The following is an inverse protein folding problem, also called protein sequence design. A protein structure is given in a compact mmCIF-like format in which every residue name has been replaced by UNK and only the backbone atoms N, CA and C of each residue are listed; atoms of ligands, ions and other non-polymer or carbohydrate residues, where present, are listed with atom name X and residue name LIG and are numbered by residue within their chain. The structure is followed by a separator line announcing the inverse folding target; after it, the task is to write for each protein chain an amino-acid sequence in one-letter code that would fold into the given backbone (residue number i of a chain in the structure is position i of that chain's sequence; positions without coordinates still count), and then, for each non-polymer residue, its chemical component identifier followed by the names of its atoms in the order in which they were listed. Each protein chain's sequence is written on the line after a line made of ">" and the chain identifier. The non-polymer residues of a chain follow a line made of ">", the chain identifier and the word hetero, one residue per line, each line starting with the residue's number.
data_IF_768746088411
#
_entry.id   IF_768746088411
#
_cell.length_a   1.000
_cell.length_b   1.000
_cell.length_c   1.000
_cell.angle_alpha   90.00
_cell.angle_beta   90.00
_cell.angle_gamma   90.00
#
_symmetry.space_group_name_H-M   'P 1'
#
loop_
_entity.id
_entity.type
_entity.pdbx_description
1 polymer ?
#
# COMPACT_ATOMS: atom_id res chain seq x y z
N UNK A 1 -11.25 2.50 21.71
CA UNK A 1 -10.19 1.72 21.86
C UNK A 1 -8.76 2.39 21.32
N UNK A 2 -8.80 2.42 19.94
CA UNK A 2 -7.45 3.51 19.68
C UNK A 2 -7.61 4.89 19.76
N UNK A 3 -9.05 6.06 19.18
CA UNK A 3 -9.49 6.46 19.44
C UNK A 3 -8.88 7.29 20.73
N UNK A 4 -9.51 6.41 21.49
CA UNK A 4 -9.63 7.01 23.17
C UNK A 4 -7.81 6.80 23.60
N UNK A 5 -6.93 5.93 23.56
CA UNK A 5 -6.06 6.13 23.69
C UNK A 5 -5.30 7.23 23.21
N UNK A 6 -5.25 7.67 21.43
CA UNK A 6 -5.02 8.65 21.04
C UNK A 6 -5.59 10.01 21.74
N UNK A 7 -6.57 9.92 22.32
CA UNK A 7 -6.85 11.17 22.75
C UNK A 7 -6.55 11.20 24.30
N UNK A 8 -6.55 10.19 25.28
CA UNK A 8 -5.71 9.88 26.50
C UNK A 8 -3.80 10.11 25.74
N UNK A 9 -3.46 10.65 25.10
CA UNK A 9 -2.34 10.49 24.43
C UNK A 9 -0.76 9.79 25.36
N UNK A 10 -1.66 8.37 24.93
CA UNK A 10 -0.84 7.47 25.28
C UNK A 10 0.42 7.16 24.62
N UNK A 11 1.74 6.85 24.72
CA UNK A 11 2.58 6.67 24.01
C UNK A 11 2.72 5.17 23.45
N UNK A 12 2.58 5.53 22.37
CA UNK A 12 2.35 4.59 20.62
C UNK A 12 3.23 4.46 19.27
N UNK A 13 4.12 3.93 19.36
CA UNK A 13 4.82 3.77 18.16
C UNK A 13 4.25 3.76 16.60
N UNK A 14 4.54 5.11 16.42
CA UNK A 14 4.22 5.73 14.89
C UNK A 14 2.75 5.72 15.10
N UNK A 15 2.27 6.29 15.75
CA UNK A 15 0.76 6.93 16.11
C UNK A 15 0.87 8.13 17.06
N UNK A 16 1.30 7.85 18.19
CA UNK A 16 1.63 9.38 19.00
C UNK A 16 3.55 9.58 18.80
N UNK A 17 4.15 8.41 18.57
CA UNK A 17 5.47 8.93 18.43
C UNK A 17 6.00 8.53 16.86
N UNK A 18 7.03 8.82 16.56
CA UNK A 18 7.51 8.56 15.46
C UNK A 18 7.86 7.07 15.07
N UNK A 19 9.12 6.73 14.28
CA UNK A 19 9.17 5.29 13.86
C UNK A 19 10.70 5.34 13.70
N UNK A 20 11.21 4.54 13.40
CA UNK A 20 13.03 4.11 13.27
C UNK A 20 13.70 4.61 14.73
N UNK A 21 14.89 5.37 14.40
CA UNK A 21 15.57 6.53 15.49
C UNK A 21 14.58 7.35 15.87
N UNK A 22 13.47 8.06 15.23
CA UNK A 22 12.50 8.98 15.66
C UNK A 22 11.63 7.79 16.65
N UNK A 23 11.74 6.70 17.30
CA UNK A 23 10.60 6.52 17.80
C UNK A 23 10.28 6.77 19.34
N UNK A 24 11.15 7.57 19.91
CA UNK A 24 11.23 8.29 21.57
C UNK A 24 10.51 9.38 21.63
N UNK A 25 10.66 10.21 19.89
CA UNK A 25 9.50 11.33 19.95
C UNK A 25 8.55 11.67 19.86
N UNK A 26 8.22 12.12 21.04
CA UNK A 26 6.65 11.98 21.02
C UNK A 26 5.92 13.64 20.72
N UNK A 27 4.60 13.39 20.11
CA UNK A 27 4.60 13.90 18.70
C UNK A 27 3.31 14.90 19.40
N UNK A 28 3.00 16.09 18.88
CA UNK A 28 1.54 16.67 19.36
C UNK A 28 0.92 16.19 18.08
N UNK A 29 -1.04 17.28 18.46
CA UNK A 29 -2.06 16.54 17.84
C UNK A 29 -1.60 16.93 16.26
N UNK A 30 -1.50 18.04 15.55
CA UNK A 30 -0.82 18.50 14.34
C UNK A 30 0.51 17.64 13.63
N UNK A 31 1.08 17.56 14.57
CA UNK A 31 2.53 16.64 14.08
C UNK A 31 1.88 15.22 14.06
N UNK A 32 1.38 14.96 14.75
CA UNK A 32 0.41 13.68 14.45
C UNK A 32 -0.26 12.84 13.02
N UNK A 33 -1.15 14.43 12.05
CA UNK A 33 -1.67 14.18 11.05
C UNK A 33 -0.51 14.25 10.05
N UNK A 34 0.20 15.65 10.40
CA UNK A 34 1.61 15.87 9.60
C UNK A 34 2.49 14.76 9.21
N UNK A 35 2.56 13.71 9.95
CA UNK A 35 3.75 12.90 10.38
C UNK A 35 2.96 11.74 9.00
N UNK A 36 1.82 11.27 9.51
CA UNK A 36 1.17 10.16 8.46
C UNK A 36 1.12 10.51 7.20
N UNK A 37 1.70 11.66 6.54
CA UNK A 37 1.85 12.08 5.24
C UNK A 37 3.16 12.18 4.85
N UNK A 38 4.14 13.19 5.88
CA UNK A 38 5.86 12.57 5.81
C UNK A 38 6.12 11.13 5.72
N UNK A 39 5.43 10.49 6.25
CA UNK A 39 5.80 8.47 6.16
C UNK A 39 5.87 8.31 5.10
N UNK A 40 4.40 8.69 3.86
CA UNK A 40 4.10 7.85 2.64
C UNK A 40 5.07 9.00 1.65
N UNK A 41 5.70 10.36 2.03
CA UNK A 41 6.85 11.34 1.36
C UNK A 41 7.89 10.50 0.97
N UNK A 42 8.53 10.27 2.90
CA UNK A 42 10.06 10.11 2.86
C UNK A 42 10.03 8.40 2.50
N UNK A 43 9.36 7.43 2.27
CA UNK A 43 8.98 6.19 2.06
C UNK A 43 9.06 6.28 0.72
N UNK A 44 8.01 7.20 -0.35
CA UNK A 44 8.08 7.19 -2.07
C UNK A 44 9.42 6.99 -2.76
N UNK A 45 10.53 6.30 -2.27
CA UNK A 45 11.64 6.11 -2.84
C UNK A 45 11.69 5.09 -4.08
N UNK A 46 10.83 4.36 -4.50
CA UNK A 46 11.16 3.45 -5.18
C UNK A 46 11.57 4.01 -6.68
N UNK A 47 12.51 3.94 -7.35
CA UNK A 47 13.29 4.15 -8.71
C UNK A 47 12.77 3.26 -9.48
N UNK A 48 13.27 3.29 -11.05
CA UNK A 48 13.82 2.99 -11.93
C UNK A 48 12.26 2.16 -12.84
N UNK A 49 12.21 1.29 -13.52
CA UNK A 49 10.61 1.13 -14.36
C UNK A 49 9.61 0.25 -13.66
N UNK A 50 8.02 1.23 -14.13
CA UNK A 50 6.74 0.73 -13.30
C UNK A 50 7.42 -1.18 -13.26
N UNK A 51 6.85 -1.12 -12.31
CA UNK A 51 6.82 -2.82 -11.71
C UNK A 51 5.14 -3.65 -12.44
N UNK A 52 5.52 -4.52 -12.66
CA UNK A 52 3.71 -5.29 -13.53
C UNK A 52 2.60 -5.10 -12.65
N UNK A 53 1.81 -4.66 -13.21
CA UNK A 53 0.34 -4.22 -12.45
C UNK A 53 -0.29 -5.25 -12.26
N UNK A 54 -0.14 -6.25 -12.39
CA UNK A 54 -0.51 -7.76 -11.65
C UNK A 54 -0.26 -7.62 -10.41
N UNK A 55 1.43 -7.12 -9.98
CA UNK A 55 2.19 -7.52 -8.81
C UNK A 55 1.51 -6.26 -7.85
N UNK A 56 1.16 -4.76 -8.48
CA UNK A 56 0.72 -3.72 -7.87
C UNK A 56 -0.96 -4.38 -7.02
N UNK A 57 -1.99 -4.51 -8.32
CA UNK A 57 -3.22 -5.09 -7.84
C UNK A 57 -2.95 -6.32 -6.83
N UNK A 58 -1.93 -7.21 -6.65
CA UNK A 58 -1.64 -8.28 -5.67
C UNK A 58 -1.41 -7.73 -4.68
N UNK A 59 -0.55 -6.50 -4.42
CA UNK A 59 -0.40 -6.09 -3.48
C UNK A 59 -1.40 -5.26 -2.37
N UNK A 60 -1.97 -4.36 -3.63
CA UNK A 60 -3.42 -3.52 -2.94
C UNK A 60 -4.50 -5.07 -2.55
N UNK A 61 -4.39 -5.87 -2.87
CA UNK A 61 -5.25 -6.76 -2.10
C UNK A 61 -4.91 -7.52 -1.23
N UNK A 62 -3.62 -7.90 -1.12
CA UNK A 62 -2.96 -8.28 0.38
C UNK A 62 -3.23 -7.01 1.28
N UNK A 63 -2.60 -6.00 1.18
CA UNK A 63 -2.59 -5.17 1.84
C UNK A 63 -4.87 -4.75 2.48
N UNK A 64 -5.47 -4.67 1.65
CA UNK A 64 -7.10 -5.07 2.27
C UNK A 64 -7.62 -6.00 2.98
N UNK A 65 -6.72 -7.22 2.48
CA UNK A 65 -7.08 -8.50 3.52
C UNK A 65 -6.12 -8.12 5.02
N UNK A 66 -4.99 -7.42 5.04
CA UNK A 66 -4.46 -7.28 5.98
C UNK A 66 -5.03 -6.02 6.80
N UNK A 67 -5.69 -5.25 6.37
CA UNK A 67 -6.21 -4.57 7.22
C UNK A 67 -7.61 -4.81 7.56
N UNK A 68 -8.55 -5.28 6.90
CA UNK A 68 -9.83 -5.97 6.85
C UNK A 68 -9.90 -6.65 8.46
N UNK A 69 -8.73 -7.86 8.84
CA UNK A 69 -8.50 -8.22 10.17
C UNK A 69 -8.86 -7.63 11.30
N UNK A 70 -8.37 -5.62 11.34
CA UNK A 70 -8.44 -4.89 12.37
C UNK A 70 -7.62 -5.33 13.12
N UNK A 71 -6.57 -5.40 12.91
CA UNK A 71 -5.58 -5.26 13.83
C UNK A 71 -4.69 -3.88 13.72
N UNK A 72 -4.87 -3.19 12.18
CA UNK A 72 -3.97 -2.17 12.47
C UNK A 72 -4.20 -0.78 12.63
N UNK A 73 -5.59 -0.89 12.92
CA UNK A 73 -6.02 0.96 13.66
C UNK A 73 -6.09 2.01 12.72
N UNK A 74 -6.62 1.21 11.37
CA UNK A 74 -6.65 2.53 10.23
C UNK A 74 -8.29 2.43 10.48
N UNK A 75 -8.90 4.06 9.62
CA UNK A 75 -10.14 4.12 9.28
C UNK A 75 -10.43 3.27 7.98
N UNK A 76 -11.70 3.06 8.67
CA UNK A 76 -12.49 2.14 7.37
C UNK A 76 -12.31 2.81 6.04
N UNK A 77 -12.49 3.49 6.12
CA UNK A 77 -12.44 4.58 4.59
C UNK A 77 -11.03 4.24 3.84
N UNK A 78 -10.11 3.88 4.48
CA UNK A 78 -8.70 4.00 3.99
C UNK A 78 -8.91 2.12 3.40
N UNK A 79 -9.60 1.28 3.94
CA UNK A 79 -9.78 0.14 3.30
C UNK A 79 -10.34 0.11 2.05
N UNK A 80 -11.81 1.06 2.16
CA UNK A 80 -12.79 1.11 1.10
C UNK A 80 -12.15 1.70 0.10
N UNK A 81 -11.34 2.49 0.29
CA UNK A 81 -10.78 3.42 -0.89
C UNK A 81 -9.70 2.27 -2.15
N UNK A 82 -9.02 1.87 -1.19
CA UNK A 82 -8.45 0.49 -2.20
C UNK A 82 -8.57 -0.27 -2.42
N UNK A 83 -10.49 -0.82 -1.92
CA UNK A 83 -11.40 -1.83 -2.61
C UNK A 83 -11.74 -1.21 -4.05
N UNK A 84 -11.93 -0.09 -3.47
CA UNK A 84 -12.45 0.43 -4.59
C UNK A 84 -11.72 0.83 -6.15
N UNK A 85 -10.68 1.50 -5.44
CA UNK A 85 -9.21 1.79 -6.95
C UNK A 85 -9.42 -0.10 -7.47
N UNK A 86 -9.12 -1.22 -6.80
CA UNK A 86 -8.77 -2.06 -7.22
C UNK A 86 -9.98 -2.72 -8.42
N UNK A 87 -11.09 -2.20 -7.79
CA UNK A 87 -12.69 -2.77 -8.53
C UNK A 87 -12.95 -2.04 -9.64
N UNK A 88 -12.62 -0.97 -9.57
CA UNK A 88 -12.60 0.26 -10.61
C UNK A 88 -11.75 0.32 -11.50
N UNK A 89 -10.25 -0.48 -11.43
CA UNK A 89 -9.10 -0.78 -12.12
C UNK A 89 -8.06 0.60 -11.97
N UNK A 90 -8.27 1.22 -11.38
CA UNK A 90 -7.36 2.17 -10.88
C UNK A 90 -5.94 1.09 -10.21
N UNK A 91 -4.84 1.79 -10.75
CA UNK A 91 -3.74 0.78 -10.72
C UNK A 91 -2.66 1.98 -10.66
N UNK A 92 -1.93 2.19 -8.87
CA UNK A 92 -0.74 2.92 -9.35
C UNK A 92 0.20 2.93 -9.77
N UNK A 93 0.64 3.96 -10.64
CA UNK A 93 2.16 3.64 -10.92
C UNK A 93 3.29 3.63 -9.92
N UNK A 94 3.89 2.17 -9.67
CA UNK A 94 4.75 1.81 -8.44
C UNK A 94 6.26 1.28 -9.45
N UNK A 95 7.13 1.73 -8.65
CA UNK A 95 8.67 1.53 -9.36
C UNK A 95 9.05 0.15 -8.79
N UNK A 96 9.40 -0.59 -9.43
CA UNK A 96 10.06 -2.19 -9.33
C UNK A 96 11.07 -2.48 -8.30
N UNK A 97 12.12 -1.14 -7.84
CA UNK A 97 12.88 -1.35 -7.12
C UNK A 97 12.62 -0.35 -6.37
N UNK A 98 13.43 -0.47 -4.64
CA UNK A 98 13.22 -0.11 -3.56
C UNK A 98 12.67 -0.83 -2.15
N UNK A 99 12.16 -1.70 -2.27
CA UNK A 99 12.08 -2.61 -1.22
C UNK A 99 13.20 -3.60 -1.17
N UNK A 100 13.80 -3.77 0.42
CA UNK A 100 14.88 -4.58 0.61
C UNK A 100 13.88 -5.83 1.36
N UNK A 101 12.70 -5.95 1.34
CA UNK A 101 12.06 -7.28 2.10
C UNK A 101 12.17 -7.77 3.38
N UNK A 102 12.77 -6.75 4.22
CA UNK A 102 12.96 -7.05 5.77
C UNK A 102 12.04 -6.80 6.77
N UNK A 103 11.58 -5.18 6.44
CA UNK A 103 10.55 -4.60 7.64
C UNK A 103 9.28 -4.09 6.64
N UNK A 104 9.02 -4.45 6.13
CA UNK A 104 7.82 -4.05 5.04
C UNK A 104 8.66 -4.04 3.49
N UNK A 105 7.42 -3.50 2.58
CA UNK A 105 7.59 -3.02 0.96
C UNK A 105 7.59 -1.24 1.13
N UNK A 106 7.89 -0.77 2.08
CA UNK A 106 7.90 0.49 2.47
C UNK A 106 7.93 1.15 1.54
N UNK A 107 8.95 0.85 0.36
CA UNK A 107 8.65 2.02 -0.97
C UNK A 107 7.84 1.88 -1.85
N UNK A 108 7.65 1.02 -2.00
CA UNK A 108 6.35 0.70 -3.40
C UNK A 108 5.20 0.87 -2.57
N UNK A 109 5.00 0.10 -1.04
CA UNK A 109 3.82 0.66 -0.86
C UNK A 109 3.12 1.91 -0.02
N UNK A 110 4.23 2.55 0.23
CA UNK A 110 4.34 4.28 0.20
C UNK A 110 4.17 5.22 -1.66
N UNK A 111 4.67 4.33 -2.63
CA UNK A 111 4.13 5.33 -4.21
C UNK A 111 2.81 4.73 -4.16
N UNK A 112 1.94 3.57 -4.04
CA UNK A 112 0.68 3.12 -3.54
C UNK A 112 -0.03 3.82 -2.43
N UNK A 113 0.27 3.64 -1.83
CA UNK A 113 -0.82 5.13 -0.64
C UNK A 113 -0.23 6.73 -1.22
N UNK A 114 0.51 7.30 -1.99
CA UNK A 114 0.58 8.34 -2.35
C UNK A 114 -1.22 8.86 -3.34
N UNK A 115 -1.71 7.56 -3.77
CA UNK A 115 -3.04 7.98 -4.27
C UNK A 115 -4.28 8.27 -2.94
N UNK A 116 -4.13 7.69 -1.97
CA UNK A 116 -5.22 7.99 -1.01
C UNK A 116 -4.58 9.47 -0.19
N UNK A 117 -3.73 10.16 -0.68
CA UNK A 117 -3.56 11.85 -0.92
C UNK A 117 -4.14 12.49 -2.44
N UNK A 118 -4.62 11.83 -3.27
CA UNK A 118 -4.67 12.35 -4.48
C UNK A 118 -3.01 12.63 -5.33
N UNK A 119 -2.16 12.30 -5.40
CA UNK A 119 -0.69 12.39 -5.53
C UNK A 119 -0.57 10.93 -6.14
N UNK A 120 0.95 11.02 -6.77
CA UNK A 120 1.53 9.94 -7.71
C UNK A 120 0.80 9.79 -8.54
N UNK A 121 0.96 8.83 -9.43
CA UNK A 121 0.18 8.45 -10.98
C UNK A 121 -0.28 7.12 -11.11
N UNK A 122 -0.98 6.96 -11.59
CA UNK A 122 -1.90 5.67 -11.93
C UNK A 122 -2.73 5.18 -13.11
N UNK A 123 -2.93 4.01 -13.47
CA UNK A 123 -2.83 3.65 -14.83
C UNK A 123 -4.74 3.11 -14.30
N UNK A 124 -5.40 4.07 -15.47
CA UNK A 124 -6.67 4.10 -15.23
C UNK A 124 -7.12 3.85 -17.02
N UNK A 125 -8.23 2.89 -17.31
CA UNK A 125 -8.40 2.44 -18.52
C UNK A 125 -7.70 2.57 -19.82
N UNK A 126 -6.06 2.16 -19.37
CA UNK A 126 -5.28 1.91 -20.42
C UNK A 126 -4.19 3.21 -20.74
N UNK A 127 -4.63 4.42 -19.70
CA UNK A 127 -3.54 5.56 -19.42
C UNK A 127 -2.99 5.67 -18.34
N UNK A 128 -2.18 6.34 -18.11
CA UNK A 128 -1.03 6.32 -17.02
C UNK A 128 -1.49 8.23 -16.94
N UNK A 129 -2.33 8.58 -16.13
CA UNK A 129 -2.71 9.44 -15.04
C UNK A 129 -2.02 10.03 -14.15
N UNK A 130 -2.57 11.52 -13.98
CA UNK A 130 -1.64 11.92 -12.78
C UNK A 130 -2.71 11.30 -11.85
N UNK A 131 -2.67 10.98 -10.24
CA UNK A 131 -3.12 10.46 -9.30
C UNK A 131 -4.67 10.73 -9.02
N UNK A 132 -4.91 12.35 -8.63
CA UNK A 132 -5.82 13.32 -8.41
C UNK A 132 -6.99 12.55 -9.58
N UNK A 133 -6.46 12.80 -10.83
CA UNK A 133 -7.25 12.34 -11.91
C UNK A 133 -7.89 11.00 -12.26
N UNK A 134 -7.26 10.06 -12.18
CA UNK A 134 -7.58 8.56 -12.36
C UNK A 134 -8.60 8.51 -11.23
N UNK A 135 -8.49 9.11 -9.96
CA UNK A 135 -9.66 9.06 -8.86
C UNK A 135 -10.83 9.33 -9.62
N UNK A 136 -10.19 10.72 -9.53
CA UNK A 136 -11.66 11.47 -9.93
C UNK A 136 -12.71 10.67 -11.12
N UNK A 137 -11.90 10.61 -12.38
CA UNK A 137 -12.46 9.53 -13.68
C UNK A 137 -13.16 8.51 -13.38
N UNK A 138 -12.35 8.13 -12.23
CA UNK A 138 -13.14 6.63 -11.77
C UNK A 138 -14.14 6.65 -10.46
N UNK A 139 -14.48 8.43 -10.37
CA UNK A 139 -15.34 8.29 -9.16
C UNK A 139 -15.37 7.60 -7.70
N UNK A 140 -14.00 7.98 -7.05
CA UNK A 140 -13.22 7.49 -6.33
C UNK A 140 -12.99 8.85 -5.54
N UNK A 141 -13.64 8.92 -4.20
CA UNK A 141 -13.15 10.24 -3.58
C UNK A 141 -11.83 10.03 -2.63
N UNK A 142 -11.15 10.93 -2.41
CA UNK A 142 -9.23 10.87 -1.49
C UNK A 142 -9.95 11.19 -0.46
N UNK A 143 -9.42 10.45 0.40
CA UNK A 143 -9.96 9.88 2.25
C UNK A 143 -8.88 10.97 2.85
N UNK A 144 -7.78 11.06 2.21
CA UNK A 144 -7.04 11.96 3.08
C UNK A 144 -6.35 11.09 4.12
N UNK A 145 -5.74 11.59 5.09
CA UNK A 145 -4.83 10.53 5.99
C UNK A 145 -5.07 11.38 7.68
N UNK A 146 -5.72 10.27 8.68
CA UNK A 146 -5.58 10.69 9.79
C UNK A 146 -4.45 9.89 10.30
N UNK A 147 -4.56 10.36 12.16
CA UNK A 147 -3.45 9.36 12.76
C UNK A 147 -3.86 7.67 12.45
N UNK A 148 -2.81 7.26 12.44
CA UNK A 148 -2.30 5.95 12.24
C UNK A 148 -2.55 5.56 10.56
N UNK A 149 -3.05 5.86 9.87
CA UNK A 149 -3.54 6.03 8.41
C UNK A 149 -2.48 5.37 7.19
N UNK A 150 -1.39 6.13 7.62
CA UNK A 150 -0.11 6.64 6.77
C UNK A 150 0.77 5.43 7.09
N UNK A 151 0.85 5.03 8.37
CA UNK A 151 1.70 4.08 8.73
C UNK A 151 0.94 2.47 8.33
N UNK A 152 -0.53 2.58 8.62
CA UNK A 152 -1.64 1.17 8.61
C UNK A 152 -1.05 1.10 6.88
N UNK A 153 -1.08 1.86 5.81
CA UNK A 153 -0.89 1.87 4.35
C UNK A 153 -0.05 1.14 4.12
N UNK A 154 1.80 1.70 4.79
CA UNK A 154 2.31 1.08 3.91
C UNK A 154 3.32 -0.02 4.80
N UNK A 155 2.90 -0.19 5.93
CA UNK A 155 3.44 -1.36 6.92
C UNK A 155 2.93 -2.62 6.74
N UNK A 156 4.09 -3.50 5.55
CA UNK A 156 3.38 -4.57 5.48
C UNK A 156 4.54 -5.46 3.75
N UNK A 157 4.22 -6.93 3.62
CA UNK A 157 5.55 -7.25 3.36
C UNK A 157 4.39 -7.56 1.80
N UNK A 158 3.77 -6.62 1.04
CA UNK A 158 2.53 -6.84 0.45
C UNK A 158 2.72 -7.22 -1.07
N UNK A 159 3.75 -6.11 -1.06
CA UNK A 159 4.41 -6.57 -2.45
C UNK A 159 4.86 -8.02 -3.36
N UNK A 160 6.02 -8.31 -2.32
CA UNK A 160 6.78 -9.31 -1.99
C UNK A 160 5.85 -10.58 -2.01
N UNK A 161 4.94 -10.29 -1.01
CA UNK A 161 3.98 -11.68 -0.99
C UNK A 161 3.28 -11.86 -2.19
N UNK A 162 2.34 -10.68 -2.87
CA UNK A 162 1.77 -10.87 -4.07
C UNK A 162 2.49 -11.71 -5.48
N UNK A 163 3.92 -11.05 -5.78
CA UNK A 163 5.39 -11.86 -6.38
C UNK A 163 5.13 -12.82 -6.27
N UNK A 164 5.70 -13.11 -5.10
CA UNK A 164 5.68 -14.59 -4.58
C UNK A 164 4.67 -15.52 -4.96
N UNK A 165 3.67 -14.93 -4.89
CA UNK A 165 1.98 -15.73 -4.64
C UNK A 165 1.62 -15.84 -6.61
N UNK A 166 2.12 -14.84 -7.49
CA UNK A 166 1.83 -15.17 -8.65
C UNK A 166 3.05 -15.91 -9.27
N UNK A 167 4.29 -15.68 -9.11
CA UNK A 167 5.23 -16.77 -9.74
C UNK A 167 5.17 -18.10 -8.79
N UNK A 168 4.40 -18.52 -7.93
CA UNK A 168 4.34 -19.95 -7.09
C UNK A 168 3.10 -20.43 -8.36
N UNK A 169 1.79 -19.51 -8.66
CA UNK A 169 1.08 -20.14 -9.30
C UNK A 169 0.96 -20.10 -10.89
N UNK A 170 2.49 -19.29 -11.47
CA UNK A 170 2.51 -19.73 -12.94
C UNK A 170 3.75 -21.01 -13.02
N UNK A 171 4.75 -20.99 -11.78
CA UNK A 171 5.55 -22.11 -11.55
C UNK A 171 4.57 -23.56 -11.40
N UNK A 172 3.04 -23.64 -10.98
CA UNK A 172 2.73 -24.68 -10.75
C UNK A 172 1.53 -25.16 -11.92
N UNK A 173 1.45 -24.32 -12.85
CA UNK A 173 0.90 -24.29 -14.15
C UNK A 173 1.86 -24.93 -14.81
N UNK A 174 3.45 -24.30 -15.02
CA UNK A 174 4.07 -24.27 -16.04
C UNK A 174 4.17 -26.50 -15.91
N UNK A 175 4.45 -26.82 -14.30
CA UNK A 175 4.54 -27.85 -14.10
C UNK A 175 4.09 -28.87 -15.04
N UNK A 176 2.99 -28.75 -13.92
CA UNK A 176 1.53 -29.25 -14.66
C UNK A 176 1.33 -29.61 -16.16
N UNK A 177 1.81 -28.39 -17.32
CA UNK A 177 1.66 -28.30 -18.59
C UNK A 177 3.28 -29.69 -19.32
N UNK A 178 4.22 -29.27 -18.54
CA UNK A 178 5.34 -29.78 -18.80
C UNK A 178 5.27 -31.50 -18.48
N UNK A 179 4.63 -31.98 -17.57
CA UNK A 179 3.88 -33.16 -17.25
C UNK A 179 3.00 -33.94 -18.20
N UNK A 180 1.99 -32.95 -18.69
CA UNK A 180 1.36 -33.99 -19.75
C UNK A 180 1.93 -33.40 -21.52
N UNK A 181 2.95 -32.69 -21.41
CA UNK A 181 4.02 -32.99 -22.62
C UNK A 181 4.56 -34.16 -22.66
N UNK A 182 5.06 -34.47 -21.58
CA UNK A 182 5.87 -35.78 -21.67
C UNK A 182 5.06 -36.86 -21.63
N UNK A 183 3.78 -36.89 -21.64
CA UNK A 183 2.69 -38.29 -21.49
C UNK A 183 2.79 -38.38 -23.76
N UNK A 184 2.83 -37.43 -24.16
CA UNK A 184 2.72 -37.17 -25.62
C UNK A 184 3.99 -37.44 -26.61
N UNK A 185 4.61 -37.83 -25.88
CA UNK A 185 5.98 -37.94 -26.30
C UNK A 185 6.56 -39.35 -26.46
#
# INVERSE_FOLDING_TARGET
>A
MLEEKIEAKEIMYGITTGIGEFSEVVLNDEEVLLFQKYLIYNHAAGIGEAAPLEHIRGAMLGRINVLAKGYSGNRVIIVQTYVEMLNKGVTPEVCRKGSVGASGDLAPMSQIALLLMGEGRAFYKGELLPGKEALDRAGIEIPGLQARDGLAAINGSNLLTAMSAIFLYDALRFMKQAEKGRIQA
#
